data_IF_071790774037
#
_entry.id   IF_071790774037
#
_cell.length_a   1.000
_cell.length_b   1.000
_cell.length_c   1.000
_cell.angle_alpha   90.00
_cell.angle_beta   90.00
_cell.angle_gamma   90.00
#
_symmetry.space_group_name_H-M   'P 1'
#
loop_
_entity.id
_entity.type
_entity.pdbx_description
1 polymer ?
#
# COMPACT_ATOMS: atom_id res chain seq x y z
N UNK A 1 9.08 3.21 2.19
CA UNK A 1 8.03 3.20 2.72
C UNK A 1 8.45 2.88 4.49
N UNK A 2 7.58 3.69 5.02
CA UNK A 2 8.09 3.87 6.69
C UNK A 2 7.06 3.14 7.31
N UNK A 3 7.11 1.80 8.42
CA UNK A 3 6.00 1.24 9.42
C UNK A 3 5.72 1.78 10.51
N UNK A 4 4.91 3.06 10.45
CA UNK A 4 4.74 4.33 11.92
C UNK A 4 4.06 2.99 12.79
N UNK A 5 3.47 2.42 12.48
CA UNK A 5 2.20 1.24 13.66
C UNK A 5 3.43 0.54 14.51
N UNK A 6 4.80 0.41 13.57
CA UNK A 6 5.41 -1.18 14.03
C UNK A 6 6.60 -0.53 14.73
N UNK A 7 6.79 1.60 14.47
CA UNK A 7 7.74 2.18 15.19
C UNK A 7 6.95 2.45 16.66
N UNK A 8 5.68 3.16 16.98
CA UNK A 8 5.39 3.55 17.87
C UNK A 8 5.05 1.87 18.73
N UNK A 9 4.69 1.02 18.48
CA UNK A 9 4.85 -0.41 19.17
C UNK A 9 6.10 -0.49 19.69
N UNK A 10 7.02 -0.10 19.28
CA UNK A 10 8.69 -0.65 19.87
C UNK A 10 8.80 0.64 20.80
N UNK A 11 8.50 2.23 20.52
CA UNK A 11 8.24 2.93 21.90
C UNK A 11 7.86 2.58 23.07
N UNK A 12 6.46 2.05 22.77
CA UNK A 12 5.75 1.85 23.55
C UNK A 12 6.10 0.59 24.63
N UNK A 13 6.16 -0.77 23.90
CA UNK A 13 7.07 -1.49 24.83
C UNK A 13 8.57 -1.57 25.39
N UNK A 14 8.97 -0.44 25.03
CA UNK A 14 10.38 -0.46 25.45
C UNK A 14 11.33 -1.33 24.83
N UNK A 15 11.34 -2.43 23.44
CA UNK A 15 11.54 -3.51 23.82
C UNK A 15 13.34 -3.22 22.97
N UNK A 16 14.17 -3.72 24.08
CA UNK A 16 15.70 -3.70 23.51
C UNK A 16 15.44 -3.88 21.95
N UNK A 17 17.03 -2.90 21.58
CA UNK A 17 16.97 -3.40 20.04
C UNK A 17 17.72 -4.56 19.81
N UNK A 18 17.26 -5.02 19.00
CA UNK A 18 16.95 -6.51 18.87
C UNK A 18 18.12 -7.27 18.03
N UNK A 19 19.01 -8.42 18.78
CA UNK A 19 19.69 -8.81 18.24
C UNK A 19 20.12 -9.27 16.66
N UNK A 20 21.74 -9.15 16.57
CA UNK A 20 22.08 -8.87 14.80
C UNK A 20 20.89 -10.59 14.30
N UNK A 21 20.19 -10.22 13.53
CA UNK A 21 19.35 -11.50 12.43
C UNK A 21 20.45 -10.66 11.14
N UNK A 22 20.56 -12.33 10.86
CA UNK A 22 21.26 -12.37 9.22
C UNK A 22 20.63 -11.05 8.80
N UNK A 23 20.83 -10.76 7.90
CA UNK A 23 20.17 -9.56 7.12
C UNK A 23 18.97 -10.09 6.76
N UNK A 24 17.79 -10.30 6.53
CA UNK A 24 16.79 -10.42 5.54
C UNK A 24 16.61 -10.44 4.41
N UNK A 25 16.85 -11.45 3.48
CA UNK A 25 16.96 -11.01 1.62
C UNK A 25 15.58 -9.96 1.43
N UNK A 26 15.96 -8.76 0.15
CA UNK A 26 15.20 -8.01 -0.38
C UNK A 26 13.62 -8.23 -0.13
N UNK A 27 12.92 -6.73 0.41
CA UNK A 27 11.20 -7.20 -0.18
C UNK A 27 11.26 -6.86 -1.78
N UNK A 28 10.78 -7.47 -1.91
CA UNK A 28 10.48 -7.09 -3.58
C UNK A 28 9.26 -6.62 -4.05
N UNK A 29 9.06 -5.16 -3.88
CA UNK A 29 7.59 -4.88 -4.51
C UNK A 29 7.27 -4.80 -6.28
N UNK A 30 6.30 -5.76 -6.83
CA UNK A 30 6.41 -5.63 -8.27
C UNK A 30 5.39 -5.55 -8.82
N UNK A 31 5.39 -4.84 -9.53
CA UNK A 31 4.27 -3.61 -10.49
C UNK A 31 4.49 -4.77 -11.29
N UNK A 32 2.97 -5.68 -11.37
CA UNK A 32 3.05 -6.53 -12.92
C UNK A 32 2.25 -6.38 -13.88
N UNK A 33 1.26 -5.17 -13.69
CA UNK A 33 0.71 -4.63 -14.33
C UNK A 33 0.54 -2.86 -14.58
N UNK A 34 0.83 -2.08 -15.61
CA UNK A 34 0.99 -0.79 -15.62
C UNK A 34 -0.41 -0.38 -15.83
N UNK A 35 -1.84 -1.47 -16.62
CA UNK A 35 -3.15 -0.45 -16.54
C UNK A 35 -3.91 -0.43 -15.09
N UNK A 36 -4.57 0.87 -14.66
CA UNK A 36 -5.22 1.42 -13.65
C UNK A 36 -6.55 1.37 -14.05
N UNK A 37 -7.42 1.15 -13.47
CA UNK A 37 -8.75 2.34 -13.29
C UNK A 37 -8.75 3.60 -13.11
N UNK A 38 -7.47 3.86 -12.05
CA UNK A 38 -7.22 5.33 -11.81
C UNK A 38 -6.22 6.10 -12.40
N UNK A 39 -5.99 7.39 -12.20
CA UNK A 39 -5.19 8.33 -12.99
C UNK A 39 -4.70 9.43 -11.80
N UNK A 40 -4.25 8.45 -10.65
CA UNK A 40 -3.62 9.63 -9.56
C UNK A 40 -2.57 10.27 -9.95
N UNK A 41 -2.77 11.94 -9.67
CA UNK A 41 -1.74 12.80 -9.37
C UNK A 41 -0.23 12.65 -9.17
N UNK A 42 -0.24 11.60 -8.35
CA UNK A 42 1.57 11.50 -7.89
C UNK A 42 1.88 9.45 -8.56
N UNK A 43 1.24 9.49 -9.72
CA UNK A 43 1.72 8.15 -10.11
C UNK A 43 3.01 8.11 -10.59
N UNK A 44 3.74 7.41 -9.93
CA UNK A 44 4.80 7.17 -10.50
C UNK A 44 5.35 6.16 -11.86
N UNK A 45 4.42 5.32 -11.61
CA UNK A 45 4.59 4.64 -13.17
C UNK A 45 3.71 4.56 -14.01
N UNK A 46 3.00 5.98 -13.83
CA UNK A 46 2.10 6.79 -15.00
C UNK A 46 0.59 6.04 -15.52
N UNK A 47 0.23 5.00 -14.93
CA UNK A 47 -0.54 4.60 -15.15
C UNK A 47 -2.03 4.43 -15.66
N UNK A 48 -2.71 3.92 -16.44
CA UNK A 48 -4.06 4.50 -16.70
C UNK A 48 -4.61 3.18 -17.72
N UNK A 49 -6.37 3.44 -17.50
CA UNK A 49 -7.27 2.53 -18.12
C UNK A 49 -6.90 2.43 -19.58
N UNK A 50 -6.12 1.84 -19.90
CA UNK A 50 -5.08 1.38 -21.32
C UNK A 50 -4.52 -0.17 -21.00
N UNK A 51 -4.35 -0.42 -22.12
CA UNK A 51 -3.09 -1.36 -22.46
C UNK A 51 -2.23 -0.80 -22.84
N UNK A 52 -1.13 -1.44 -22.05
CA UNK A 52 1.12 -1.29 -22.11
C UNK A 52 1.17 -2.83 -22.81
N UNK A 53 2.06 -2.30 -23.57
CA UNK A 53 2.97 -3.65 -24.14
C UNK A 53 3.79 -3.80 -22.92
N UNK A 54 4.55 -5.09 -23.14
CA UNK A 54 5.85 -5.78 -22.57
C UNK A 54 5.20 -6.12 -20.93
N UNK A 55 3.93 -6.73 -20.56
CA UNK A 55 3.79 -7.41 -19.72
C UNK A 55 3.86 -8.62 -19.47
N UNK A 56 4.37 -8.92 -18.52
CA UNK A 56 4.69 -10.48 -18.50
C UNK A 56 3.66 -11.36 -18.51
N UNK A 57 3.64 -12.59 -19.41
CA UNK A 57 2.87 -13.60 -19.31
C UNK A 57 3.02 -14.28 -17.82
N UNK A 58 1.76 -14.99 -17.84
CA UNK A 58 1.38 -15.90 -16.50
C UNK A 58 2.97 -16.97 -16.43
N UNK A 59 3.69 -17.58 -17.37
CA UNK A 59 4.88 -18.20 -17.00
C UNK A 59 6.38 -17.54 -16.98
N UNK A 60 6.02 -16.35 -17.26
CA UNK A 60 7.27 -15.48 -17.23
C UNK A 60 7.11 -15.20 -15.89
N UNK A 61 6.25 -14.70 -15.16
CA UNK A 61 6.16 -14.47 -13.94
C UNK A 61 6.46 -15.32 -13.08
N UNK A 62 5.66 -16.64 -13.52
CA UNK A 62 6.16 -17.47 -12.72
C UNK A 62 7.81 -18.26 -12.69
N UNK A 63 8.71 -18.20 -14.07
CA UNK A 63 10.18 -18.24 -13.90
C UNK A 63 11.03 -17.35 -13.22
N UNK A 64 10.75 -15.68 -13.26
CA UNK A 64 11.15 -14.64 -12.58
C UNK A 64 10.83 -15.12 -10.60
N UNK A 65 9.65 -15.59 -10.48
CA UNK A 65 8.95 -15.91 -8.82
C UNK A 65 10.71 -17.19 -8.38
N UNK A 66 10.69 -18.07 -9.48
CA UNK A 66 12.09 -18.95 -9.48
C UNK A 66 12.84 -17.96 -8.94
N UNK A 67 13.46 -17.51 -9.65
CA UNK A 67 14.68 -16.65 -9.44
C UNK A 67 14.39 -15.88 -8.07
N UNK A 68 13.76 -15.23 -7.54
CA UNK A 68 13.10 -14.34 -6.90
C UNK A 68 13.63 -15.44 -5.56
N UNK A 69 12.80 -16.22 -5.53
CA UNK A 69 13.12 -17.76 -3.87
C UNK A 69 14.50 -17.60 -4.70
N UNK A 70 15.33 -18.43 -5.45
CA UNK A 70 16.41 -18.78 -5.12
C UNK A 70 17.83 -17.66 -4.87
N UNK A 71 16.78 -16.47 -5.44
CA UNK A 71 17.98 -15.17 -4.86
C UNK A 71 17.60 -15.17 -3.04
N UNK A 72 16.65 -16.11 -2.11
CA UNK A 72 16.29 -15.72 -0.91
C UNK A 72 15.48 -14.88 -0.46
N UNK A 73 14.63 -14.30 -1.58
CA UNK A 73 13.67 -13.11 -1.32
C UNK A 73 12.68 -13.77 -0.25
N UNK A 74 12.26 -12.99 0.64
CA UNK A 74 11.26 -13.25 1.76
C UNK A 74 9.76 -13.17 1.26
N UNK A 75 9.97 -11.75 0.78
CA UNK A 75 8.92 -11.25 0.99
C UNK A 75 8.21 -10.36 -0.50
N UNK A 76 6.78 -10.89 -1.06
CA UNK A 76 6.62 -10.40 -1.86
C UNK A 76 5.37 -9.71 -2.41
N UNK A 77 5.58 -8.45 -2.71
CA UNK A 77 4.43 -7.18 -2.38
C UNK A 77 3.78 -7.44 -3.94
N UNK A 78 2.49 -7.97 -4.52
CA UNK A 78 1.89 -7.97 -5.13
C UNK A 78 1.51 -6.72 -5.94
N UNK A 79 1.91 -6.22 -7.02
CA UNK A 79 1.13 -4.33 -7.25
C UNK A 79 1.39 -4.19 -8.79
N UNK A 80 1.16 -3.01 -8.95
CA UNK A 80 0.93 -2.65 -10.78
C UNK A 80 0.43 -0.96 -10.69
N UNK A 81 0.16 -0.97 -11.69
CA UNK A 81 -1.27 -0.01 -11.58
C UNK A 81 -2.32 -0.20 -10.67
N UNK A 82 -3.02 -0.95 -11.09
CA UNK A 82 -4.30 -1.73 -10.34
C UNK A 82 -4.36 -3.51 -10.30
N UNK A 83 -3.54 -4.16 -9.53
CA UNK A 83 -3.43 -5.66 -9.75
C UNK A 83 -4.83 -6.19 -9.77
N UNK A 84 -5.80 -6.04 -9.23
CA UNK A 84 -6.50 -6.54 -9.71
C UNK A 84 -7.32 -6.50 -10.87
N UNK A 85 -7.01 -5.76 -11.71
CA UNK A 85 -7.35 -5.98 -13.21
C UNK A 85 -6.42 -6.65 -14.27
N UNK A 86 -5.43 -7.01 -13.28
CA UNK A 86 -4.88 -8.74 -13.81
C UNK A 86 -5.36 -9.85 -14.09
N UNK A 87 -5.96 -10.49 -14.69
CA UNK A 87 -7.12 -11.59 -15.07
C UNK A 87 -6.13 -12.65 -14.05
N UNK A 88 -4.82 -12.99 -14.22
CA UNK A 88 -4.03 -14.20 -13.24
C UNK A 88 -4.01 -13.70 -11.93
N UNK A 89 -4.21 -12.68 -11.44
CA UNK A 89 -3.84 -12.37 -10.17
C UNK A 89 -3.91 -12.78 -9.28
N UNK A 90 -4.96 -13.80 -9.04
CA UNK A 90 -5.09 -14.75 -7.64
C UNK A 90 -4.53 -16.44 -8.19
N UNK A 91 -3.77 -16.61 -9.58
CA UNK A 91 -3.03 -17.78 -9.05
C UNK A 91 -1.63 -17.54 -9.17
N UNK A 92 -1.55 -16.28 -9.49
CA UNK A 92 -0.25 -15.56 -8.98
C UNK A 92 0.08 -15.74 -7.72
N UNK A 93 -0.89 -14.86 -6.69
CA UNK A 93 -0.77 -15.06 -5.39
C UNK A 93 -0.52 -16.33 -4.67
N UNK A 94 -1.20 -17.33 -5.06
CA UNK A 94 -1.61 -18.74 -4.96
C UNK A 94 -0.10 -19.65 -5.62
N UNK A 95 0.79 -18.97 -6.56
CA UNK A 95 2.01 -20.08 -6.52
C UNK A 95 2.48 -18.99 -5.56
N UNK A 96 2.89 -17.73 -5.35
CA UNK A 96 3.85 -17.56 -4.23
C UNK A 96 3.41 -17.75 -2.92
N UNK A 97 2.33 -17.66 -2.93
CA UNK A 97 2.10 -18.60 -1.24
C UNK A 97 2.79 -19.68 -1.33
N UNK A 98 2.16 -20.81 -2.31
CA UNK A 98 2.51 -22.05 -1.97
C UNK A 98 4.36 -22.50 -2.14
N UNK A 99 4.87 -21.68 -2.47
CA UNK A 99 6.37 -21.07 -2.40
C UNK A 99 7.08 -20.57 -1.37
N UNK A 100 5.97 -20.86 -0.57
CA UNK A 100 6.33 -19.74 0.71
C UNK A 100 6.95 -18.55 0.96
N UNK A 101 6.96 -17.58 -0.02
CA UNK A 101 6.76 -16.33 0.18
C UNK A 101 6.10 -15.65 0.93
N UNK A 102 5.82 -14.44 1.64
CA UNK A 102 4.87 -13.45 2.47
C UNK A 102 4.82 -12.91 1.35
N UNK A 103 3.34 -12.99 0.99
CA UNK A 103 2.74 -12.49 -0.15
C UNK A 103 1.43 -10.99 0.39
N UNK A 104 1.75 -9.74 -0.23
CA UNK A 104 1.49 -8.99 0.15
C UNK A 104 -0.01 -8.46 -1.03
N UNK A 105 -0.91 -8.28 -1.28
CA UNK A 105 -1.69 -7.14 -2.45
C UNK A 105 -1.72 -5.49 -1.93
N UNK A 106 -1.23 -4.81 -3.09
CA UNK A 106 -1.02 -3.62 -2.93
C UNK A 106 -1.87 -2.95 -4.03
N UNK A 107 -2.75 -2.78 -3.53
CA UNK A 107 -4.14 -2.47 -4.52
C UNK A 107 -4.47 -0.67 -3.81
N UNK A 108 -5.30 -0.02 -5.14
CA UNK A 108 -6.12 1.28 -4.54
C UNK A 108 -7.33 0.96 -4.50
N UNK A 109 -8.07 -0.51 -3.92
CA UNK A 109 -8.78 -0.86 -3.12
C UNK A 109 -10.50 -0.78 -3.48
N UNK A 110 -10.11 0.20 -4.83
CA UNK A 110 -11.59 0.39 -5.48
C UNK A 110 -12.23 -0.69 -6.40
N UNK A 111 -11.84 -1.61 -6.57
CA UNK A 111 -12.22 -2.89 -6.85
C UNK A 111 -12.36 -3.81 -6.33
N UNK A 112 -12.02 -3.59 -5.00
CA UNK A 112 -12.39 -4.81 -3.77
C UNK A 112 -14.02 -4.94 -3.79
N UNK A 113 -14.83 -5.91 -3.99
CA UNK A 113 -16.10 -6.20 -3.86
C UNK A 113 -16.70 -8.04 -3.25
N UNK A 114 -17.68 -7.97 -3.24
CA UNK A 114 -18.44 -9.16 -2.59
C UNK A 114 -18.12 -10.28 -3.29
N UNK A 115 -17.73 -10.32 -5.03
CA UNK A 115 -17.69 -11.32 -5.68
C UNK A 115 -15.69 -11.57 -5.40
N UNK A 116 -15.21 -10.79 -5.61
CA UNK A 116 -13.84 -11.04 -5.74
C UNK A 116 -12.82 -11.04 -3.99
N UNK A 117 -13.42 -10.54 -3.33
CA UNK A 117 -13.00 -11.03 -1.80
C UNK A 117 -12.97 -12.41 -1.17
N UNK A 118 -13.81 -13.52 -1.80
CA UNK A 118 -13.92 -14.93 -1.97
C UNK A 118 -12.65 -15.18 -2.23
N UNK A 119 -11.82 -15.11 -3.44
CA UNK A 119 -10.59 -15.07 -3.79
C UNK A 119 -9.57 -14.54 -3.11
N UNK A 120 -9.48 -13.34 -3.05
CA UNK A 120 -8.55 -12.80 -2.31
C UNK A 120 -8.00 -13.29 -0.78
N UNK A 121 -9.64 -13.75 0.03
CA UNK A 121 -9.15 -15.10 0.93
C UNK A 121 -8.55 -16.42 0.53
N UNK A 122 -9.30 -16.85 -0.38
CA UNK A 122 -8.32 -18.24 -1.10
C UNK A 122 -7.26 -18.04 -1.00
N UNK A 123 -6.56 -16.76 -1.68
CA UNK A 123 -4.95 -16.97 -2.21
C UNK A 123 -4.66 -16.86 -0.39
N UNK A 124 -4.95 -16.80 0.36
CA UNK A 124 -4.20 -16.51 1.94
C UNK A 124 -3.42 -15.18 1.62
N UNK A 125 -3.65 -14.17 0.98
CA UNK A 125 -2.62 -13.25 1.57
C UNK A 125 -1.99 -12.98 2.77
N UNK A 126 -1.27 -12.49 3.20
CA UNK A 126 -0.72 -11.87 4.09
C UNK A 126 -1.21 -10.37 4.78
N UNK A 127 -1.12 -9.83 3.90
CA UNK A 127 -2.07 -8.41 4.38
C UNK A 127 -2.95 -7.88 2.59
N UNK A 128 -3.23 -7.41 2.82
CA UNK A 128 -3.80 -6.45 1.66
C UNK A 128 -3.89 -4.88 2.08
N UNK A 129 -2.81 -4.39 1.67
CA UNK A 129 -2.63 -2.73 1.33
C UNK A 129 -3.14 -1.58 0.60
N UNK A 130 -4.40 -1.17 0.88
CA UNK A 130 -5.03 -0.23 1.00
C UNK A 130 -4.58 1.23 0.25
N UNK A 131 -4.66 2.33 -0.93
CA UNK A 131 -4.07 3.31 -1.20
C UNK A 131 -5.11 4.07 -0.81
N UNK A 132 -5.17 5.07 0.47
CA UNK A 132 -5.91 6.43 1.05
C UNK A 132 -5.20 7.46 1.25
N UNK A 133 -4.84 8.72 0.63
CA UNK A 133 -4.16 9.56 0.47
C UNK A 133 -4.80 10.73 0.90
N UNK A 134 -6.52 10.95 2.03
CA UNK A 134 -6.68 11.86 2.37
C UNK A 134 -8.40 11.58 2.69
N UNK A 135 -8.78 12.74 3.10
CA UNK A 135 -9.93 12.51 3.56
C UNK A 135 -10.62 12.27 2.01
N UNK A 136 -12.18 12.33 1.88
CA UNK A 136 -12.48 12.19 0.85
C UNK A 136 -12.26 13.10 -0.23
N UNK A 137 -12.37 14.46 -0.05
CA UNK A 137 -12.27 15.86 -1.69
C UNK A 137 -11.06 15.44 -1.55
N UNK A 138 -9.94 15.44 -0.56
CA UNK A 138 -8.76 15.34 -0.86
C UNK A 138 -8.09 14.30 -1.48
N UNK A 139 -8.32 12.91 -1.06
CA UNK A 139 -8.39 11.36 -1.44
C UNK A 139 -8.53 11.56 -3.28
N UNK A 140 -10.32 12.12 -3.34
CA UNK A 140 -11.04 11.69 -4.60
C UNK A 140 -10.14 12.54 -5.59
N UNK A 141 -9.92 13.76 -5.19
CA UNK A 141 -9.00 14.68 -5.69
C UNK A 141 -7.41 14.77 -6.94
N UNK A 142 -6.90 13.53 -5.42
CA UNK A 142 -5.19 13.26 -5.69
C UNK A 142 -5.29 11.96 -6.67
N UNK A 143 -6.39 11.37 -6.19
CA UNK A 143 -6.82 9.91 -7.11
C UNK A 143 -7.09 10.28 -8.36
N UNK A 144 -8.01 11.33 -8.33
CA UNK A 144 -8.60 11.10 -9.79
C UNK A 144 -10.00 10.35 -9.74
N UNK A 145 -10.42 10.06 -8.99
CA UNK A 145 -12.02 9.36 -8.73
C UNK A 145 -12.29 9.71 -7.93
N UNK A 146 -14.16 9.84 -8.39
CA UNK A 146 -15.10 10.64 -7.50
C UNK A 146 -15.78 9.41 -6.51
N UNK A 147 -16.00 9.55 -5.54
CA UNK A 147 -16.28 8.17 -4.65
C UNK A 147 -15.13 7.63 -4.41
N UNK A 148 -13.82 7.76 -4.64
CA UNK A 148 -12.71 6.80 -4.36
C UNK A 148 -12.63 6.05 -2.90
N UNK A 149 -12.57 7.59 -1.99
CA UNK A 149 -12.23 7.28 -0.88
C UNK A 149 -13.33 6.34 -0.24
N UNK A 150 -14.87 6.16 -0.36
CA UNK A 150 -15.68 5.22 0.21
C UNK A 150 -15.66 4.05 -0.77
N UNK A 151 -14.96 4.13 -1.56
CA UNK A 151 -14.62 2.87 -2.49
C UNK A 151 -13.54 1.99 -2.10
N UNK A 152 -12.48 2.73 -1.76
CA UNK A 152 -11.29 1.55 -0.94
C UNK A 152 -11.74 1.71 0.22
N UNK A 153 -11.97 2.81 1.32
CA UNK A 153 -12.54 2.49 2.42
C UNK A 153 -13.60 0.85 2.58
N UNK A 154 -14.80 0.92 1.79
CA UNK A 154 -15.39 -0.47 1.19
C UNK A 154 -14.61 -1.30 1.39
N UNK A 155 -13.11 -1.70 0.57
CA UNK A 155 -12.51 -2.33 0.57
C UNK A 155 -11.77 -2.91 1.45
N UNK A 156 -11.67 -2.04 2.49
CA UNK A 156 -10.68 -2.03 3.67
C UNK A 156 -11.85 -2.96 4.90
N UNK A 157 -12.99 -2.40 4.77
CA UNK A 157 -14.11 -3.01 5.48
C UNK A 157 -14.74 -4.73 5.47
N UNK A 158 -14.71 -5.16 3.91
CA UNK A 158 -14.57 -6.04 3.47
C UNK A 158 -13.48 -7.12 3.86
N UNK A 159 -12.46 -6.48 3.08
CA UNK A 159 -11.25 -7.21 4.24
C UNK A 159 -11.64 -7.96 5.21
N UNK A 160 -11.48 -6.66 6.14
CA UNK A 160 -11.11 -7.34 7.82
C UNK A 160 -12.76 -8.22 7.98
N UNK A 161 -13.89 -8.12 7.70
CA UNK A 161 -15.52 -8.75 7.77
C UNK A 161 -14.94 -10.29 7.25
N UNK A 162 -13.83 -10.29 6.36
CA UNK A 162 -13.44 -12.06 6.13
C UNK A 162 -12.10 -12.22 6.80
N UNK A 163 -11.79 -11.41 7.90
CA UNK A 163 -10.34 -11.83 8.48
C UNK A 163 -9.47 -11.89 7.37
N UNK A 164 -9.30 -10.98 6.13
CA UNK A 164 -7.78 -10.52 5.76
C UNK A 164 -7.68 -9.41 6.55
N UNK A 165 -6.13 -9.29 6.79
CA UNK A 165 -5.39 -8.40 7.47
C UNK A 165 -5.65 -7.06 6.26
N UNK A 166 -5.71 -6.33 6.46
CA UNK A 166 -5.84 -4.64 5.84
C UNK A 166 -4.74 -4.04 6.74
N UNK A 167 -4.16 -3.40 5.31
CA UNK A 167 -3.15 -1.67 5.85
C UNK A 167 -3.55 -0.89 5.34
N UNK A 168 -3.36 0.47 4.99
CA UNK A 168 -3.59 1.51 4.96
C UNK A 168 -2.19 1.86 4.55
N UNK A 169 -1.75 2.34 3.48
CA UNK A 169 -1.23 2.88 2.18
C UNK A 169 -1.56 4.53 2.35
N UNK A 170 -0.41 5.87 2.82
CA UNK A 170 -0.63 7.33 2.67
C UNK A 170 0.40 7.89 1.92
N UNK A 171 0.68 8.37 0.65
CA UNK A 171 1.43 9.01 0.49
C UNK A 171 1.41 10.87 0.88
N UNK A 172 1.89 11.06 1.67
CA UNK A 172 1.84 12.28 2.32
C UNK A 172 2.61 13.77 1.84
N UNK A 173 1.96 14.50 1.42
CA UNK A 173 1.99 15.82 0.65
C UNK A 173 1.94 16.87 1.82
N UNK A 174 2.08 18.03 0.94
CA UNK A 174 1.31 19.65 2.04
C UNK A 174 0.06 19.71 2.10
N UNK A 175 -0.64 19.42 0.96
CA UNK A 175 -2.08 19.45 0.70
C UNK A 175 -2.81 18.22 1.41
N UNK A 176 -2.34 17.13 1.55
CA UNK A 176 -2.87 16.20 2.62
C UNK A 176 -2.63 16.25 4.13
N UNK A 177 -1.98 16.92 4.29
CA UNK A 177 -0.90 16.32 5.74
C UNK A 177 -1.71 17.14 7.20
N UNK A 178 -2.70 17.56 6.82
CA UNK A 178 -3.96 17.80 7.42
C UNK A 178 -4.96 17.22 8.35
N UNK A 179 -5.39 16.51 7.07
CA UNK A 179 -6.36 15.05 7.63
C UNK A 179 -6.03 13.97 8.05
N UNK A 180 -4.12 14.04 8.25
CA UNK A 180 -3.40 12.98 8.41
C UNK A 180 -3.92 12.13 10.09
N UNK A 181 -4.57 13.16 10.88
CA UNK A 181 -5.15 12.68 12.31
C UNK A 181 -6.32 11.86 12.37
N UNK A 182 -7.64 12.93 11.56
CA UNK A 182 -8.52 12.28 11.28
C UNK A 182 -8.63 10.76 10.61
N UNK A 183 -7.31 10.63 9.51
CA UNK A 183 -7.22 9.43 8.82
C UNK A 183 -7.33 8.13 9.92
N UNK A 184 -6.46 8.72 11.21
CA UNK A 184 -6.11 7.73 12.13
C UNK A 184 -6.92 7.56 13.00
N UNK A 185 -7.84 8.64 13.25
CA UNK A 185 -8.94 8.10 13.98
C UNK A 185 -10.05 7.14 13.19
N UNK A 186 -10.35 7.43 11.81
CA UNK A 186 -10.82 6.55 11.05
C UNK A 186 -10.20 4.83 11.14
N UNK A 187 -9.14 4.88 11.27
CA UNK A 187 -8.40 3.36 11.16
C UNK A 187 -8.35 3.06 12.30
N UNK A 188 -8.07 3.87 13.35
CA UNK A 188 -8.53 2.79 14.39
C UNK A 188 -9.77 2.35 14.59
N UNK A 189 -10.94 3.08 14.52
CA UNK A 189 -12.38 2.85 14.46
C UNK A 189 -12.27 1.12 13.38
N UNK A 190 -11.99 1.59 12.12
CA UNK A 190 -11.98 0.22 11.70
C UNK A 190 -11.23 -0.64 11.55
N UNK A 191 -10.33 -1.02 12.69
CA UNK A 191 -9.37 -2.08 13.19
C UNK A 191 -8.12 -2.37 12.04
N UNK A 192 -8.01 -1.25 11.76
CA UNK A 192 -7.18 -1.64 10.42
C UNK A 192 -5.22 -1.22 11.20
N UNK A 193 -4.53 -2.42 11.77
CA UNK A 193 -3.54 -2.53 11.96
C UNK A 193 -1.87 -1.90 11.43
N UNK A 194 -2.15 -1.54 10.36
CA UNK A 194 -0.59 -1.44 9.39
C UNK A 194 -1.25 0.07 8.83
N UNK A 195 -0.18 0.79 9.28
CA UNK A 195 -0.19 2.32 8.43
C UNK A 195 1.01 2.37 7.71
N UNK A 196 1.24 2.52 6.40
CA UNK A 196 2.42 2.60 6.06
C UNK A 196 2.34 4.38 5.48
N UNK A 197 3.43 5.30 5.72
CA UNK A 197 3.65 6.42 5.25
C UNK A 197 4.76 6.32 4.16
N UNK A 198 4.26 7.19 3.15
CA UNK A 198 5.17 7.12 2.38
C UNK A 198 5.70 8.89 2.12
N UNK A 199 6.43 9.03 1.59
CA UNK A 199 6.45 10.77 0.79
C UNK A 199 6.50 10.56 -0.79
N UNK A 200 6.09 11.54 -1.59
CA UNK A 200 5.33 11.82 -2.62
C UNK A 200 7.24 11.48 -3.56
N UNK A 201 6.79 10.38 -4.41
CA UNK A 201 8.15 9.81 -5.55
C UNK A 201 7.67 10.79 -6.26
N UNK A 202 8.95 11.52 -6.64
CA UNK A 202 9.30 12.45 -7.47
C UNK A 202 9.44 12.13 -8.66
N UNK A 203 8.72 11.09 -9.39
CA UNK A 203 9.36 9.91 -10.72
C UNK A 203 7.16 10.01 -11.69
N UNK A 204 7.45 9.83 -12.49
CA UNK A 204 5.83 9.87 -13.56
C UNK A 204 4.92 11.24 -13.21
N UNK A 205 3.91 11.25 -12.79
CA UNK A 205 2.97 12.32 -12.86
C UNK A 205 3.39 13.14 -10.93
N UNK A 206 3.80 12.04 -10.42
CA UNK A 206 4.33 12.99 -9.19
C UNK A 206 5.25 14.19 -9.66
N UNK A 207 6.34 14.22 -10.34
CA UNK A 207 7.37 14.87 -10.93
C UNK A 207 6.63 15.63 -11.70
N UNK A 208 5.18 15.85 -12.49
CA UNK A 208 4.47 16.82 -13.18
C UNK A 208 4.10 17.86 -11.95
N UNK A 209 3.79 17.33 -11.15
CA UNK A 209 2.50 17.80 -10.25
C UNK A 209 3.22 18.33 -9.20
N UNK A 210 4.64 17.96 -9.06
CA UNK A 210 5.43 18.37 -7.46
C UNK A 210 5.30 20.75 -7.67
N UNK A 211 5.24 21.01 -8.58
CA UNK A 211 5.49 22.08 -9.05
C UNK A 211 4.53 23.08 -7.83
N UNK A 212 4.97 23.21 -6.84
CA UNK A 212 4.13 23.61 -5.43
C UNK A 212 4.44 22.82 -4.49
N UNK A 213 4.54 21.85 -4.64
CA UNK A 213 4.85 20.72 -3.01
C UNK A 213 6.13 21.29 -2.81
N UNK A 214 6.18 22.60 -2.21
CA UNK A 214 7.53 22.88 -1.64
C UNK A 214 8.19 22.37 -0.32
N UNK A 215 9.50 21.47 -0.68
CA UNK A 215 10.24 20.23 0.54
C UNK A 215 9.32 20.16 1.59
N UNK A 216 8.96 19.21 2.09
CA UNK A 216 7.82 18.87 3.42
C UNK A 216 9.46 19.20 4.45
N UNK A 217 10.63 20.03 5.02
CA UNK A 217 11.03 19.63 6.07
C UNK A 217 10.60 20.07 7.44
N UNK A 218 9.71 21.01 7.29
CA UNK A 218 9.20 22.18 8.26
C UNK A 218 7.67 20.76 8.93
N UNK A 219 7.30 19.91 8.58
CA UNK A 219 6.44 19.53 8.84
C UNK A 219 6.86 18.62 9.68
N UNK A 220 7.17 17.81 9.57
CA UNK A 220 8.28 16.72 10.73
C UNK A 220 8.36 16.87 11.79
N UNK A 221 8.51 18.15 12.37
CA UNK A 221 8.70 18.97 13.82
C UNK A 221 7.34 19.22 14.31
N UNK A 222 6.15 19.17 13.31
CA UNK A 222 4.77 19.27 14.07
C UNK A 222 4.54 18.06 14.25
N UNK A 223 4.75 16.32 13.70
CA UNK A 223 3.97 15.41 13.68
C UNK A 223 4.86 14.80 14.79
N UNK A 224 6.18 15.52 15.45
CA UNK A 224 7.03 14.88 16.43
C UNK A 224 7.08 15.66 17.25
N UNK A 225 6.09 17.09 17.39
CA UNK A 225 5.51 17.74 18.86
C UNK A 225 4.00 16.82 18.99
N UNK A 226 3.18 16.65 17.90
CA UNK A 226 2.08 15.74 18.55
C UNK A 226 2.34 14.91 18.54
N UNK A 227 3.12 13.50 18.42
CA UNK A 227 3.22 12.52 19.04
C UNK A 227 3.98 12.48 21.03
N UNK A 228 4.81 14.21 20.87
CA UNK A 228 5.25 13.99 22.07
C UNK A 228 4.13 14.84 23.06
N UNK A 229 3.23 15.57 22.47
CA UNK A 229 2.40 16.15 23.60
C UNK A 229 1.09 14.79 23.99
N UNK A 230 1.07 13.28 23.44
CA UNK A 230 0.00 12.76 23.82
C UNK A 230 0.75 11.38 24.77
N UNK A 231 2.04 11.74 25.50
CA UNK A 231 2.78 10.76 26.35
C UNK A 231 2.58 11.48 27.33
N UNK A 232 1.81 12.25 27.80
CA UNK A 232 1.27 12.88 29.31
C UNK A 232 -0.16 12.64 29.77
N UNK A 233 0.31 11.49 29.81
CA UNK A 233 -1.48 10.68 30.66
C UNK A 233 -0.72 9.08 31.22
#
# INVERSE_FOLDING_TARGET
MFRISQYMKILHEQTPCVAKRNPPGPVVIWNLIRRCNLTCKHCYSISANTHFPGELSTQEVFTVMDDLKAFRVPVLILSGGEPLLRPDIFEVGKRAKAMGFYVGLSSNGTLIDEENIKEIKAVGFDYVGVSIDGLRENNDSFRQMQGGFDAALNGIKLCRQHGIKAGWRFTLTEQNSTDLPALLDIMDEHGVEKFYLSHLNYSGRGKRNSKGDAYFTGQLSVFQKELNCSGSI
#
